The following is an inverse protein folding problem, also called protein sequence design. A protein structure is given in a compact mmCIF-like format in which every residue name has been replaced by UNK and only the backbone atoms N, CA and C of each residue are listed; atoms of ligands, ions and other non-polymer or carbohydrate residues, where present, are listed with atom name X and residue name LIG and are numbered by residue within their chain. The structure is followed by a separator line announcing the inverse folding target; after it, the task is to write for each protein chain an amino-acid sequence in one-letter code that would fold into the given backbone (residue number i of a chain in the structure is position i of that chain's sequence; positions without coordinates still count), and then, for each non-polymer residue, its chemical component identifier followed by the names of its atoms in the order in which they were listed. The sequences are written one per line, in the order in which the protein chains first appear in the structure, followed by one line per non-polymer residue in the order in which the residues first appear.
data_IF_251416236511
#
_entry.id   IF_251416236511
#
_cell.length_a   1.000
_cell.length_b   1.000
_cell.length_c   1.000
_cell.angle_alpha   90.00
_cell.angle_beta   90.00
_cell.angle_gamma   90.00
#
_symmetry.space_group_name_H-M   'P 1'
#
loop_
_entity.id
_entity.type
_entity.pdbx_description
1 polymer ?
#
# COMPACT_ATOMS: atom_id res chain seq x y z
N UNK A 1 -7.33 9.99 -1.34
CA UNK A 1 -6.57 10.38 -1.11
C UNK A 1 -5.12 9.79 -1.82
N UNK A 2 -4.02 10.98 -2.00
CA UNK A 2 -2.95 10.17 -1.77
C UNK A 2 -1.49 10.84 -1.16
N UNK A 3 -0.78 9.86 -0.91
CA UNK A 3 0.70 10.05 0.25
C UNK A 3 1.61 10.01 -0.97
N UNK A 4 2.08 11.07 -1.31
CA UNK A 4 3.71 11.56 -2.39
C UNK A 4 4.95 11.14 -1.15
N UNK A 5 5.80 10.82 -1.63
CA UNK A 5 7.40 10.07 -1.52
C UNK A 5 7.99 11.23 -1.65
N UNK A 6 9.14 11.94 -0.63
CA UNK A 6 9.37 12.55 -0.54
C UNK A 6 10.40 12.97 -1.99
N UNK A 7 10.70 13.72 -2.83
CA UNK A 7 11.72 14.09 -3.80
C UNK A 7 12.92 13.46 -3.70
N UNK A 8 13.11 12.66 -5.08
CA UNK A 8 14.27 11.72 -5.10
C UNK A 8 14.70 11.31 -6.26
N UNK A 9 16.09 10.81 -6.22
CA UNK A 9 16.20 10.02 -7.95
C UNK A 9 15.54 8.83 -7.96
N UNK A 10 15.50 8.03 -8.73
CA UNK A 10 14.54 6.88 -8.89
C UNK A 10 15.93 6.06 -8.43
N UNK A 11 16.84 6.54 -9.41
CA UNK A 11 18.38 5.60 -9.01
C UNK A 11 18.87 5.39 -7.30
N UNK A 12 18.26 5.78 -6.37
CA UNK A 12 18.23 5.79 -5.37
C UNK A 12 17.63 5.30 -4.65
N UNK A 13 16.39 4.71 -5.04
CA UNK A 13 15.59 3.58 -4.60
C UNK A 13 17.05 2.30 -4.37
N UNK A 14 16.48 1.82 -3.04
CA UNK A 14 17.76 0.67 -3.01
C UNK A 14 16.28 -0.71 -2.36
N UNK A 15 15.14 -0.24 -2.28
CA UNK A 15 13.96 -1.35 -1.63
C UNK A 15 13.09 -1.17 -0.87
N UNK A 16 11.70 -1.84 0.07
CA UNK A 16 11.03 -1.51 0.84
C UNK A 16 11.42 -2.95 1.71
N UNK A 17 10.58 -2.81 2.97
CA UNK A 17 10.28 -3.78 4.30
C UNK A 17 8.84 -3.27 4.15
N UNK A 18 8.40 -4.89 4.23
CA UNK A 18 6.32 -4.64 4.68
C UNK A 18 6.93 -5.35 5.95
N UNK A 19 6.30 -4.92 6.68
CA UNK A 19 5.97 -5.20 8.28
C UNK A 19 4.68 -5.54 8.66
N UNK A 20 3.54 -6.39 9.05
CA UNK A 20 2.58 -6.41 9.62
C UNK A 20 2.29 -7.18 10.96
N UNK A 21 1.91 -6.60 12.05
CA UNK A 21 1.61 -7.01 13.40
C UNK A 21 0.57 -6.22 13.83
N UNK A 22 -0.41 -7.17 14.86
CA UNK A 22 -1.62 -6.73 15.55
C UNK A 22 -2.49 -5.94 14.42
N UNK A 23 -2.44 -6.20 13.55
CA UNK A 23 -3.61 -5.90 12.43
C UNK A 23 -3.37 -3.91 11.90
N UNK A 24 -1.82 -3.74 12.00
CA UNK A 24 -1.47 -2.46 11.26
C UNK A 24 -0.04 -3.12 10.51
N UNK A 25 0.17 -2.19 9.72
CA UNK A 25 1.38 -2.16 8.70
C UNK A 25 2.36 -1.37 8.89
N UNK A 26 3.31 -1.60 7.98
CA UNK A 26 4.46 -0.52 7.96
C UNK A 26 4.70 -0.72 6.53
N UNK A 27 5.39 0.14 6.05
CA UNK A 27 5.85 0.12 4.85
C UNK A 27 6.99 1.00 5.00
N UNK A 28 8.37 0.56 5.02
CA UNK A 28 9.59 1.08 4.71
C UNK A 28 9.93 1.31 3.92
N UNK A 29 10.37 2.65 3.29
CA UNK A 29 10.84 2.30 1.84
C UNK A 29 12.32 3.21 1.90
N UNK A 30 13.29 2.76 1.73
CA UNK A 30 14.20 2.55 1.59
C UNK A 30 15.49 3.49 0.24
N UNK A 31 15.99 4.79 0.61
CA UNK A 31 16.68 5.20 -0.48
C UNK A 31 18.32 5.71 0.46
N UNK A 32 19.12 5.36 -0.78
CA UNK A 32 20.24 5.73 -0.78
C UNK A 32 20.66 7.34 0.09
N UNK A 33 21.53 7.61 0.46
CA UNK A 33 22.19 8.90 1.25
C UNK A 33 21.19 9.59 1.65
N UNK A 34 19.92 9.22 1.78
CA UNK A 34 18.62 10.21 2.38
C UNK A 34 17.79 9.05 3.53
N UNK A 35 17.13 9.88 4.59
CA UNK A 35 16.27 8.39 5.53
C UNK A 35 15.11 7.52 5.13
N UNK A 36 15.04 6.49 5.00
CA UNK A 36 13.93 6.05 4.96
C UNK A 36 12.77 7.04 5.13
N UNK A 37 11.46 6.33 4.39
CA UNK A 37 10.17 7.14 4.41
C UNK A 37 9.77 5.65 4.57
N UNK A 38 8.60 6.21 5.81
CA UNK A 38 7.58 5.33 6.54
C UNK A 38 6.20 5.85 6.04
N UNK A 39 5.53 4.51 5.51
CA UNK A 39 3.93 4.71 5.90
C UNK A 39 3.64 3.65 6.88
N UNK A 40 2.65 4.01 7.63
CA UNK A 40 1.81 3.36 8.61
C UNK A 40 0.52 3.21 7.87
N UNK A 41 -0.34 1.79 7.83
CA UNK A 41 -1.78 1.66 7.71
C UNK A 41 -2.37 1.36 9.15
N UNK A 42 -2.89 1.43 9.48
CA UNK A 42 -3.93 1.15 10.67
C UNK A 42 -5.16 0.12 10.44
N UNK A 43 -5.47 -0.27 10.95
CA UNK A 43 -5.86 -1.95 10.95
C UNK A 43 -6.46 -2.54 9.94
N UNK A 44 -5.31 -2.50 9.41
CA UNK A 44 -5.43 -3.53 8.38
C UNK A 44 -6.16 -4.94 8.22
N UNK A 45 -6.77 -5.18 6.70
CA UNK A 45 -7.48 -6.43 7.22
C UNK A 45 -7.10 -7.76 6.12
N UNK A 46 -6.28 -7.16 4.87
CA UNK A 46 -5.93 -7.53 4.23
C UNK A 46 -4.52 -7.16 3.37
N UNK A 47 -3.89 -7.66 2.34
CA UNK A 47 -2.25 -6.95 1.90
C UNK A 47 -2.20 -8.43 1.06
N UNK A 48 -2.08 -7.57 -0.04
CA UNK A 48 -1.14 -8.84 -0.93
C UNK A 48 -0.09 -8.12 -1.75
N UNK A 49 1.00 -8.68 -1.84
CA UNK A 49 2.24 -8.64 -2.83
C UNK A 49 2.26 -8.63 -4.21
N UNK A 50 2.45 -7.92 -4.72
CA UNK A 50 2.52 -8.21 -6.78
C UNK A 50 4.00 -8.04 -6.66
N UNK A 51 4.71 -9.30 -7.67
CA UNK A 51 5.77 -8.95 -8.14
C UNK A 51 6.11 -8.20 -9.22
N UNK A 52 6.81 -7.31 -9.84
CA UNK A 52 6.87 -6.44 -10.87
C UNK A 52 6.78 -7.14 -12.16
N UNK A 53 7.05 -8.64 -13.06
CA UNK A 53 6.52 -9.28 -13.58
C UNK A 53 5.26 -9.51 -13.64
N UNK A 54 4.32 -9.86 -13.06
CA UNK A 54 3.19 -9.94 -12.58
C UNK A 54 2.13 -8.78 -12.69
N UNK A 55 2.86 -7.61 -12.32
CA UNK A 55 1.75 -6.01 -12.53
C UNK A 55 1.26 -5.66 -13.25
N UNK A 56 0.12 -5.16 -12.97
CA UNK A 56 -0.92 -4.90 -14.71
C UNK A 56 -0.32 -3.42 -14.98
N UNK A 57 -0.72 -3.21 -15.99
CA UNK A 57 0.19 -1.70 -16.37
C UNK A 57 -0.75 -0.49 -15.68
N UNK A 58 -1.83 -0.52 -15.03
CA UNK A 58 -3.04 0.07 -14.23
C UNK A 58 -1.90 0.77 -12.90
N UNK A 59 -1.16 -0.64 -12.36
CA UNK A 59 -0.35 -0.97 -11.33
C UNK A 59 0.99 0.16 -11.49
N UNK A 60 1.38 -0.01 -12.42
CA UNK A 60 2.64 0.68 -12.55
C UNK A 60 2.28 2.07 -13.46
N UNK A 61 1.46 2.72 -13.64
CA UNK A 61 1.36 3.98 -13.78
C UNK A 61 0.47 4.60 -13.24
N UNK A 62 -0.62 4.21 -12.27
CA UNK A 62 -1.40 5.03 -11.50
C UNK A 62 -0.90 5.46 -10.00
N UNK A 63 0.32 4.41 -9.75
CA UNK A 63 0.79 4.23 -8.49
C UNK A 63 2.29 4.41 -8.26
N UNK A 64 3.15 4.59 -9.22
CA UNK A 64 4.85 4.63 -9.23
C UNK A 64 4.90 5.85 -8.33
N UNK A 65 5.57 5.15 -7.27
CA UNK A 65 6.65 5.84 -5.88
C UNK A 65 5.40 6.69 -5.20
N UNK A 66 3.89 6.37 -5.35
CA UNK A 66 3.00 7.12 -4.79
C UNK A 66 2.07 6.29 -4.30
N UNK A 67 1.37 6.50 -2.68
CA UNK A 67 0.27 5.53 -1.92
C UNK A 67 -0.71 6.55 -2.80
N UNK A 68 -1.38 5.39 -3.72
CA UNK A 68 -3.02 5.81 -4.10
C UNK A 68 -4.02 4.96 -3.43
N UNK A 69 -5.29 6.13 -3.24
CA UNK A 69 -6.74 5.54 -2.68
C UNK A 69 -7.02 4.78 -4.13
N UNK A 70 -7.35 3.55 -4.28
CA UNK A 70 -8.02 3.23 -5.30
C UNK A 70 -9.89 2.96 -4.88
N UNK A 71 -10.52 4.11 -5.85
CA UNK A 71 -11.70 4.31 -6.15
C UNK A 71 -12.08 3.40 -6.43
N UNK A 72 -13.54 3.06 -6.04
CA UNK A 72 -14.47 2.00 -6.73
C UNK A 72 -14.42 0.72 -6.47
N UNK A 73 -12.77 0.42 -6.06
CA UNK A 73 -12.18 -1.31 -6.41
C UNK A 73 -13.06 -2.30 -5.99
N UNK A 74 -13.18 -3.38 -7.38
CA UNK A 74 -13.88 -4.37 -7.63
C UNK A 74 -13.40 -5.52 -5.99
N UNK A 75 -11.98 -5.38 -5.82
CA UNK A 75 -11.64 -6.40 -4.57
C UNK A 75 -12.00 -5.95 -3.66
N UNK A 76 -11.94 -4.73 -2.91
CA UNK A 76 -12.39 -4.35 -1.82
C UNK A 76 -13.97 -4.36 -1.69
N UNK A 77 -14.73 -4.57 -2.98
CA UNK A 77 -16.31 -4.98 -3.28
C UNK A 77 -16.36 -6.15 -2.61
N UNK A 78 -15.69 -7.05 -3.27
CA UNK A 78 -15.78 -9.07 -3.29
C UNK A 78 -14.87 -9.03 -1.90
N UNK A 79 -14.35 -8.44 -1.18
CA UNK A 79 -13.93 -8.84 0.17
C UNK A 79 -14.67 -8.39 1.11
N UNK A 80 -15.48 -7.38 1.22
CA UNK A 80 -16.73 -6.78 1.95
C UNK A 80 -17.65 -7.91 1.96
N UNK A 81 -18.14 -8.57 0.83
CA UNK A 81 -19.13 -9.22 0.77
C UNK A 81 -18.32 -10.57 1.23
N UNK A 82 -17.35 -11.53 1.01
CA UNK A 82 -16.71 -12.37 1.59
C UNK A 82 -16.19 -12.26 2.95
N UNK A 83 -16.16 -11.48 3.14
CA UNK A 83 -16.17 -11.51 5.07
C UNK A 83 -17.11 -11.58 5.89
N UNK A 84 -17.87 -12.65 6.32
CA UNK A 84 -18.83 -13.01 6.90
C UNK A 84 -19.00 -12.97 8.35
N UNK A 85 -17.74 -12.08 9.12
CA UNK A 85 -17.55 -11.64 10.35
C UNK A 85 -18.44 -10.53 10.58
N UNK A 86 -19.78 -11.16 11.26
CA UNK A 86 -20.66 -10.58 11.43
C UNK A 86 -20.92 -9.15 13.17
N UNK A 87 -19.22 -9.17 13.59
CA UNK A 87 -18.90 -8.84 14.96
C UNK A 87 -18.10 -7.15 14.15
N UNK A 88 -17.53 -6.99 13.34
CA UNK A 88 -16.79 -5.80 12.77
C UNK A 88 -17.85 -4.97 12.31
N UNK A 89 -17.50 -4.11 12.95
CA UNK A 89 -18.03 -2.62 12.44
C UNK A 89 -16.75 -1.30 12.24
N UNK A 90 -16.70 -2.48 10.46
CA UNK A 90 -15.92 -1.13 9.81
C UNK A 90 -16.40 -0.18 9.66
N UNK A 91 -15.79 1.08 10.28
CA UNK A 91 -16.20 2.22 10.58
C UNK A 91 -15.85 2.88 8.55
N UNK A 92 -14.65 2.35 8.28
CA UNK A 92 -14.53 2.77 6.53
C UNK A 92 -13.09 1.82 6.68
N UNK A 93 -13.21 1.12 5.49
CA UNK A 93 -12.33 0.66 4.82
C UNK A 93 -11.94 0.49 3.52
N UNK A 94 -10.54 1.11 3.34
CA UNK A 94 -10.22 2.09 1.94
C UNK A 94 -8.76 0.96 1.66
N UNK A 95 -9.32 0.82 -0.02
CA UNK A 95 -8.02 -0.19 -0.79
C UNK A 95 -6.92 0.89 -1.12
N UNK A 96 -5.46 0.92 -0.55
CA UNK A 96 -4.36 1.50 -0.86
C UNK A 96 -3.88 1.02 -1.81
N UNK A 97 -2.64 1.67 -2.95
CA UNK A 97 -1.79 0.96 -3.53
C UNK A 97 -0.28 1.82 -4.04
N UNK A 98 0.39 1.24 -4.08
CA UNK A 98 1.79 1.63 -4.09
C UNK A 98 2.28 0.65 -4.60
N UNK A 99 2.97 1.00 -6.13
CA UNK A 99 4.35 0.74 -6.89
C UNK A 99 5.44 0.87 -6.48
N UNK A 100 6.11 0.02 -6.19
CA UNK A 100 8.05 0.42 -5.81
C UNK A 100 8.88 -0.30 -7.05
N UNK A 101 9.24 0.29 -8.31
CA UNK A 101 9.64 -0.12 -9.03
C UNK A 101 10.14 -1.65 -9.38
N UNK A 102 11.48 -1.64 -9.36
CA UNK A 102 12.38 -3.39 -9.30
C UNK A 102 11.51 -4.25 -8.00
N UNK A 103 10.87 -3.99 -7.20
CA UNK A 103 10.32 -3.94 -5.90
C UNK A 103 8.94 -4.82 -6.32
N UNK A 104 7.88 -4.16 -7.12
CA UNK A 104 6.55 -4.67 -7.38
C UNK A 104 5.56 -3.65 -6.28
N UNK A 105 4.10 -4.31 -6.36
CA UNK A 105 2.87 -3.65 -5.99
C UNK A 105 2.41 -3.87 -4.55
N UNK A 106 2.40 -3.41 -3.70
CA UNK A 106 1.34 -3.72 -2.77
C UNK A 106 0.14 -3.00 -2.54
N UNK A 107 -0.82 -3.38 -2.62
CA UNK A 107 -2.23 -3.13 -1.69
C UNK A 107 -2.38 -3.94 -0.79
N UNK A 108 -3.45 -2.35 -0.09
CA UNK A 108 -3.50 -3.16 1.57
C UNK A 108 -5.17 -2.43 1.93
N UNK A 109 -5.89 -3.22 2.19
CA UNK A 109 -6.70 -2.56 2.88
C UNK A 109 -6.80 -2.71 4.48
N UNK A 110 -7.19 -0.87 4.56
CA UNK A 110 -6.88 -0.25 5.76
C UNK A 110 -8.05 0.31 6.00
N UNK A 111 -8.25 0.90 7.47
CA UNK A 111 -8.84 2.06 8.16
C UNK A 111 -8.68 3.48 7.58
N UNK A 112 -7.10 3.60 7.31
CA UNK A 112 -6.57 4.73 7.21
C UNK A 112 -5.12 4.33 6.77
N UNK A 113 -4.19 5.47 6.19
CA UNK A 113 -2.90 5.39 5.72
C UNK A 113 -2.15 6.84 6.40
N UNK A 114 -1.15 7.11 6.46
CA UNK A 114 -0.03 7.89 7.07
C UNK A 114 1.58 7.81 7.15
N UNK A 115 2.17 8.98 6.38
CA UNK A 115 3.40 9.05 6.44
C UNK A 115 4.02 9.67 7.51
N UNK A 116 5.36 9.46 8.31
CA UNK A 116 5.73 10.07 9.05
C UNK A 116 6.91 10.63 8.68
#
# INVERSE_FOLDING_TARGET
MIINLPEFDTGQYEGCDFLMTGGNARLVIKFSETPDFIINFDRVRWHQFTALPNCTVEMLNDSYFELIEVNNSIDLKQFLIRDRSIAKAYTKLIHYRIFLDETGCHEVFAQNASSC
#
